data_IF_230511213090
#
_entry.id   IF_230511213090
#
_cell.length_a   1.000
_cell.length_b   1.000
_cell.length_c   1.000
_cell.angle_alpha   90.00
_cell.angle_beta   90.00
_cell.angle_gamma   90.00
#
_symmetry.space_group_name_H-M   'P 1'
#
loop_
_entity.id
_entity.type
_entity.pdbx_description
1 polymer ?
#
# COMPACT_ATOMS: atom_id res chain seq x y z
N UNK A 1 -7.46 16.40 -36.23
CA UNK A 1 -6.88 14.87 -36.06
C UNK A 1 -6.97 14.62 -34.09
N UNK A 2 -7.94 13.74 -33.99
CA UNK A 2 -7.96 14.01 -32.72
C UNK A 2 -7.74 12.70 -31.82
N UNK A 3 -6.74 11.89 -31.69
CA UNK A 3 -6.13 10.83 -31.36
C UNK A 3 -6.07 10.87 -29.89
N UNK A 4 -7.40 10.81 -29.36
CA UNK A 4 -7.64 10.20 -28.08
C UNK A 4 -6.78 9.75 -27.33
N UNK A 5 -6.03 9.92 -25.97
CA UNK A 5 -5.02 9.00 -25.04
C UNK A 5 -5.85 7.64 -24.66
N UNK A 6 -5.72 6.66 -25.61
CA UNK A 6 -5.79 5.30 -25.12
C UNK A 6 -5.17 4.98 -23.93
N UNK A 7 -5.32 5.61 -22.51
CA UNK A 7 -4.74 5.03 -21.74
C UNK A 7 -5.15 3.32 -21.67
N UNK A 8 -4.05 2.66 -21.98
CA UNK A 8 -3.78 1.02 -22.63
C UNK A 8 -4.69 0.45 -20.55
N UNK A 9 -5.54 -0.27 -21.76
CA UNK A 9 -6.42 -0.43 -20.84
C UNK A 9 -6.19 -2.28 -20.42
N UNK A 10 -4.54 -2.43 -20.92
CA UNK A 10 -4.06 -3.44 -19.90
C UNK A 10 -4.20 -3.48 -18.52
N UNK A 11 -5.18 -3.09 -17.59
CA UNK A 11 -5.89 -2.97 -16.47
C UNK A 11 -5.40 -4.61 -15.91
N UNK A 12 -4.05 -5.07 -15.33
CA UNK A 12 -3.59 -6.17 -15.40
C UNK A 12 -4.37 -5.75 -13.73
N UNK A 13 -5.61 -6.49 -13.02
CA UNK A 13 -5.96 -6.34 -12.16
C UNK A 13 -5.26 -7.15 -10.77
N UNK A 14 -4.26 -8.03 -11.42
CA UNK A 14 -3.14 -8.13 -10.35
C UNK A 14 -2.58 -6.87 -9.73
N UNK A 15 -2.15 -6.03 -10.55
CA UNK A 15 -1.56 -4.65 -10.20
C UNK A 15 -2.48 -3.73 -9.09
N UNK A 16 -3.36 -4.35 -9.02
CA UNK A 16 -4.18 -3.44 -7.93
C UNK A 16 -4.02 -3.08 -6.43
N UNK A 17 -3.70 -5.17 -6.12
CA UNK A 17 -3.61 -5.82 -4.84
C UNK A 17 -2.19 -5.55 -4.18
N UNK A 18 -1.75 -4.70 -2.94
CA UNK A 18 -0.20 -4.75 -2.88
C UNK A 18 -0.06 -6.49 -1.87
N UNK A 19 0.86 -6.75 -2.39
CA UNK A 19 1.79 -7.55 -1.84
C UNK A 19 3.02 -7.84 -2.03
N UNK A 20 2.82 -7.46 -0.08
CA UNK A 20 5.00 -7.82 0.17
C UNK A 20 4.98 -8.69 0.87
N UNK A 21 6.54 -9.21 0.72
CA UNK A 21 6.88 -10.59 1.07
C UNK A 21 7.40 -9.86 2.37
N UNK A 22 7.26 -8.43 2.49
CA UNK A 22 7.91 -8.60 4.01
C UNK A 22 6.56 -7.37 4.73
N UNK A 23 6.22 -8.11 5.64
CA UNK A 23 4.92 -7.21 6.77
C UNK A 23 5.69 -7.57 8.12
N UNK A 24 5.71 -6.57 8.87
CA UNK A 24 6.33 -6.55 9.97
C UNK A 24 5.65 -5.72 11.27
N UNK A 25 5.23 -6.01 12.56
CA UNK A 25 4.65 -4.66 13.11
C UNK A 25 5.36 -3.60 12.95
N UNK A 26 4.88 -2.44 13.25
CA UNK A 26 4.79 -1.04 12.98
C UNK A 26 5.63 -0.80 14.28
N UNK A 27 5.95 1.01 14.12
CA UNK A 27 6.26 1.72 15.27
C UNK A 27 5.20 1.76 16.39
N UNK A 28 3.94 1.62 16.21
CA UNK A 28 2.73 1.89 17.12
C UNK A 28 1.54 0.40 17.38
N UNK A 29 1.27 0.24 18.46
CA UNK A 29 0.37 -0.69 18.22
C UNK A 29 -0.61 -0.66 17.53
N UNK A 30 -0.92 -1.61 16.93
CA UNK A 30 -1.67 -1.73 15.44
C UNK A 30 -1.24 -1.33 14.19
N UNK A 31 -0.05 -0.78 14.24
CA UNK A 31 0.71 -0.45 13.02
C UNK A 31 1.69 -2.11 12.28
N UNK A 32 1.35 -1.73 10.72
CA UNK A 32 2.36 -2.58 10.38
C UNK A 32 3.02 -1.39 8.95
N UNK A 33 4.35 -2.63 9.12
CA UNK A 33 5.28 -2.08 7.87
C UNK A 33 5.47 -3.10 6.87
N UNK A 34 4.91 -1.93 5.67
CA UNK A 34 5.13 -3.18 4.35
C UNK A 34 6.32 -2.23 3.54
N UNK A 35 6.90 -3.62 2.87
CA UNK A 35 7.67 -2.94 1.78
C UNK A 35 7.29 -3.14 0.49
N UNK A 36 7.46 -1.59 -0.26
CA UNK A 36 7.15 -1.46 -1.36
C UNK A 36 7.99 -1.15 -2.06
N UNK A 37 9.20 -1.23 -2.50
CA UNK A 37 10.47 -0.73 -3.10
C UNK A 37 10.42 -1.30 -4.22
N UNK A 38 9.94 -2.95 -4.73
CA UNK A 38 9.79 -3.15 -6.07
C UNK A 38 8.67 -2.54 -6.77
N UNK A 39 7.82 -1.41 -6.42
CA UNK A 39 6.35 -1.24 -6.43
C UNK A 39 6.56 0.18 -7.49
N UNK A 40 6.04 0.05 -9.28
CA UNK A 40 6.62 1.58 -9.99
C UNK A 40 5.71 2.24 -9.64
N UNK A 41 4.44 2.34 -8.77
CA UNK A 41 3.40 3.38 -8.40
C UNK A 41 4.24 4.40 -7.18
N UNK A 42 4.05 5.44 -7.58
CA UNK A 42 4.23 6.96 -6.50
C UNK A 42 3.48 6.93 -4.99
N UNK A 43 4.29 7.40 -4.13
CA UNK A 43 3.99 7.56 -2.53
C UNK A 43 2.51 7.70 -3.00
N UNK A 44 2.15 8.60 -3.56
CA UNK A 44 0.40 8.95 -3.36
C UNK A 44 -0.26 7.54 -4.23
N UNK A 45 -0.12 7.13 -5.49
CA UNK A 45 -0.99 5.95 -5.89
C UNK A 45 -0.75 4.77 -4.99
N UNK A 46 0.68 4.68 -4.41
CA UNK A 46 0.95 3.51 -3.32
C UNK A 46 -0.61 3.92 -2.27
N UNK A 47 -0.26 5.15 -1.64
CA UNK A 47 -1.85 4.99 -0.55
C UNK A 47 -3.15 4.80 -0.99
N UNK A 48 -3.34 5.46 -1.98
CA UNK A 48 -4.40 5.07 -2.29
C UNK A 48 -5.38 3.67 -2.44
N UNK A 49 -4.18 2.81 -3.32
CA UNK A 49 -4.29 1.20 -3.26
C UNK A 49 -4.42 0.43 -1.95
N UNK A 50 -3.13 1.14 -0.83
CA UNK A 50 -3.14 0.94 0.00
C UNK A 50 -4.70 1.16 1.28
N UNK A 51 -5.39 2.48 0.69
CA UNK A 51 -6.68 2.67 1.24
C UNK A 51 -7.87 2.38 0.66
N UNK A 52 -7.91 1.60 -0.85
CA UNK A 52 -8.68 0.89 -1.25
C UNK A 52 -8.59 -0.95 -0.71
N UNK A 53 -7.83 -1.30 -0.28
CA UNK A 53 -7.40 -2.55 0.21
C UNK A 53 -7.53 -2.70 1.52
N UNK A 54 -7.48 -1.70 2.79
CA UNK A 54 -7.20 -1.58 3.38
C UNK A 54 -8.60 -0.32 4.28
N UNK A 55 -9.81 -1.04 3.93
CA UNK A 55 -10.46 0.25 4.27
C UNK A 55 -10.66 0.58 5.93
N UNK A 56 -10.29 -0.16 7.02
CA UNK A 56 -10.46 -0.21 8.39
C UNK A 56 -8.97 0.39 8.93
N UNK A 57 -7.97 0.74 8.00
CA UNK A 57 -7.04 1.70 8.44
C UNK A 57 -7.31 2.97 8.61
N UNK A 58 -6.82 3.24 9.93
CA UNK A 58 -7.01 5.08 10.50
C UNK A 58 -6.02 5.67 9.44
N UNK A 59 -4.59 5.78 9.20
CA UNK A 59 -3.63 6.23 8.55
C UNK A 59 -2.74 5.37 7.68
N UNK A 60 -2.03 6.06 6.92
CA UNK A 60 -0.89 5.63 6.35
C UNK A 60 0.09 6.15 6.25
N UNK A 61 1.32 6.40 6.48
CA UNK A 61 2.58 7.23 6.59
C UNK A 61 3.58 6.52 5.00
N UNK A 62 4.06 7.11 4.42
CA UNK A 62 4.99 6.65 3.64
C UNK A 62 6.01 7.27 3.87
N UNK A 63 7.62 6.17 3.99
CA UNK A 63 9.03 6.50 4.13
C UNK A 63 9.84 6.17 3.29
N UNK A 64 10.78 7.13 2.91
CA UNK A 64 11.90 6.59 1.93
C UNK A 64 12.75 6.25 3.33
N UNK A 65 13.66 5.30 2.74
CA UNK A 65 14.60 4.94 3.72
C UNK A 65 15.66 4.31 2.83
N UNK A 66 16.86 5.60 2.27
CA UNK A 66 17.72 5.73 1.54
C UNK A 66 17.07 5.03 -0.03
N UNK A 67 17.31 3.76 -0.86
CA UNK A 67 16.44 3.31 -1.89
C UNK A 67 15.30 2.70 -1.58
N UNK A 68 14.96 2.07 -0.33
CA UNK A 68 13.12 1.37 0.24
C UNK A 68 12.10 2.43 0.61
N UNK A 69 11.42 1.91 -0.28
CA UNK A 69 9.78 2.71 -0.19
C UNK A 69 9.01 1.95 0.81
N UNK A 70 8.93 2.38 2.18
CA UNK A 70 8.49 1.79 3.23
C UNK A 70 7.01 2.26 3.62
N UNK A 71 5.68 1.53 3.92
CA UNK A 71 4.69 2.23 4.21
C UNK A 71 4.11 2.31 5.42
N UNK A 72 4.07 2.64 6.42
CA UNK A 72 3.41 2.35 7.43
C UNK A 72 1.60 2.27 7.63
N UNK A 73 1.00 1.30 7.49
CA UNK A 73 -0.50 1.13 8.13
C UNK A 73 -1.34 1.64 9.33
N UNK A 74 -1.55 2.02 9.76
CA UNK A 74 -2.15 2.40 11.45
C UNK A 74 -3.58 1.84 11.20
N UNK A 75 -3.99 0.85 12.14
CA UNK A 75 -5.36 0.02 12.42
C UNK A 75 -5.37 0.62 13.88
N UNK A 76 -6.60 0.08 14.11
CA UNK A 76 -6.82 -0.09 15.61
C UNK A 76 -6.18 -1.20 16.02
N UNK A 77 -5.72 -1.13 17.58
CA UNK A 77 -5.04 -1.92 17.59
C UNK A 77 -6.08 -3.35 18.16
N UNK A 78 -7.26 -3.23 18.22
CA UNK A 78 -8.03 -4.33 18.14
C UNK A 78 -9.07 -4.53 16.88
N UNK A 79 -8.53 -3.91 15.65
CA UNK A 79 -8.87 -4.51 14.00
C UNK A 79 -8.63 -5.60 13.74
N UNK A 80 -9.43 -6.93 13.44
CA UNK A 80 -8.99 -7.76 12.57
C UNK A 80 -8.21 -7.75 11.67
N UNK A 81 -8.22 -7.26 10.84
CA UNK A 81 -7.32 -7.07 9.83
C UNK A 81 -6.15 -7.34 10.06
N UNK A 82 -5.16 -6.81 11.08
CA UNK A 82 -4.27 -6.75 11.80
C UNK A 82 -3.60 -8.66 11.93
N UNK A 83 -4.57 -9.42 12.13
CA UNK A 83 -4.24 -11.04 12.09
C UNK A 83 -4.62 -11.66 11.04
N UNK A 84 -5.16 -10.76 9.85
CA UNK A 84 -4.77 -11.66 8.50
C UNK A 84 -3.29 -10.81 7.92
N UNK A 85 -2.64 -9.83 8.32
CA UNK A 85 -1.94 -9.25 7.51
C UNK A 85 -0.10 -9.77 8.30
N UNK A 86 0.22 -10.42 9.61
CA UNK A 86 1.11 -10.70 10.59
C UNK A 86 0.87 -12.49 10.60
#
# INVERSE_FOLDING_TARGET
>A
MNTTFEYDIHNNQQNKVIHSKVWRAGRSPGSVLLDMTDRSESPVQLMALIAKQFPSRIAVATTKEGSRKIAEINFDPLDPAIDHIL
#
